data_IF_579367225912
#
_entry.id   IF_579367225912
#
_cell.length_a   1.000
_cell.length_b   1.000
_cell.length_c   1.000
_cell.angle_alpha   90.00
_cell.angle_beta   90.00
_cell.angle_gamma   90.00
#
_symmetry.space_group_name_H-M   'P 1'
#
loop_
_entity.id
_entity.type
_entity.pdbx_description
1 polymer ?
#
# COMPACT_ATOMS: atom_id res chain seq x y z
N UNK A 1 -17.13 -35.83 36.01
CA UNK A 1 -15.48 -34.87 35.47
C UNK A 1 -15.69 -35.29 33.77
N UNK A 2 -16.57 -35.97 33.00
CA UNK A 2 -16.37 -35.68 31.67
C UNK A 2 -16.84 -34.46 30.68
N UNK A 3 -18.47 -34.32 31.32
CA UNK A 3 -19.45 -33.41 31.06
C UNK A 3 -19.02 -32.01 31.23
N UNK A 4 -18.21 -32.22 32.68
CA UNK A 4 -17.53 -30.87 32.87
C UNK A 4 -16.02 -29.98 31.65
N UNK A 5 -15.44 -31.40 31.79
CA UNK A 5 -13.99 -30.90 30.34
C UNK A 5 -14.63 -30.42 29.20
N UNK A 6 -15.78 -30.74 28.74
CA UNK A 6 -16.40 -30.79 27.26
C UNK A 6 -17.12 -29.49 26.86
N UNK A 7 -17.92 -28.86 28.76
CA UNK A 7 -18.56 -27.60 28.15
C UNK A 7 -17.37 -26.48 28.82
N UNK A 8 -15.91 -26.87 29.50
CA UNK A 8 -14.98 -25.87 29.14
C UNK A 8 -14.55 -25.84 28.11
N UNK A 9 -14.09 -27.15 27.39
CA UNK A 9 -14.02 -26.76 26.17
C UNK A 9 -14.40 -25.99 24.60
N UNK A 10 -16.13 -26.11 24.95
CA UNK A 10 -17.14 -25.23 24.16
C UNK A 10 -16.08 -23.60 24.22
N UNK A 11 -16.40 -23.32 25.99
CA UNK A 11 -16.25 -22.17 25.82
C UNK A 11 -15.00 -21.66 25.59
N UNK A 12 -13.67 -22.23 25.90
CA UNK A 12 -12.48 -21.90 25.09
C UNK A 12 -12.58 -21.83 23.54
N UNK A 13 -13.31 -22.18 23.00
CA UNK A 13 -13.50 -22.11 21.65
C UNK A 13 -14.55 -21.05 21.27
N UNK A 14 -15.65 -20.76 21.86
CA UNK A 14 -16.09 -19.72 21.58
C UNK A 14 -15.64 -18.88 22.24
N UNK A 15 -14.48 -18.39 23.25
CA UNK A 15 -13.75 -17.15 23.61
C UNK A 15 -12.99 -16.99 22.43
N UNK A 16 -11.78 -17.89 21.67
CA UNK A 16 -11.10 -17.67 20.54
C UNK A 16 -11.55 -17.07 19.64
N UNK A 17 -12.50 -17.89 19.29
CA UNK A 17 -13.76 -17.40 18.29
C UNK A 17 -13.67 -15.95 18.00
N UNK A 18 -14.64 -15.48 19.01
CA UNK A 18 -14.82 -13.71 19.01
C UNK A 18 -13.41 -12.92 19.67
N UNK A 19 -12.34 -13.33 20.04
CA UNK A 19 -11.30 -12.78 19.98
C UNK A 19 -10.39 -12.42 18.65
N UNK A 20 -10.88 -13.28 17.90
CA UNK A 20 -10.64 -12.84 16.08
C UNK A 20 -11.22 -12.12 15.55
N UNK A 21 -12.41 -11.46 16.03
CA UNK A 21 -12.94 -10.33 15.47
C UNK A 21 -12.82 -8.93 15.98
N UNK A 22 -11.81 -9.05 16.78
CA UNK A 22 -11.16 -7.33 17.54
C UNK A 22 -10.18 -7.43 16.58
N UNK A 23 -9.51 -8.08 15.76
CA UNK A 23 -8.01 -7.99 14.52
C UNK A 23 -7.94 -7.22 13.50
N UNK A 24 -8.35 -6.19 13.31
CA UNK A 24 -8.17 -5.69 12.04
C UNK A 24 -6.72 -5.69 11.49
N UNK A 25 -6.61 -6.37 10.01
CA UNK A 25 -5.60 -5.92 9.19
C UNK A 25 -6.16 -3.82 8.51
N UNK A 26 -5.21 -3.17 9.29
CA UNK A 26 -5.34 -1.84 9.43
C UNK A 26 -4.29 -1.13 8.55
N UNK A 27 -4.57 -0.26 7.66
CA UNK A 27 -3.65 0.63 7.50
C UNK A 27 -2.67 0.29 6.27
N UNK A 28 -2.85 -0.94 5.59
CA UNK A 28 -1.73 -1.44 4.39
C UNK A 28 -2.60 -1.15 3.33
N UNK A 29 -3.69 -0.11 2.87
CA UNK A 29 -4.04 0.43 1.98
C UNK A 29 -4.74 1.49 2.38
N UNK A 30 -3.79 2.43 3.34
CA UNK A 30 -4.05 3.66 3.71
C UNK A 30 -3.56 5.02 3.19
N UNK A 31 -2.61 4.43 2.09
CA UNK A 31 -1.35 5.29 1.12
C UNK A 31 -1.74 4.94 -0.01
N UNK A 32 -2.43 5.87 -1.39
CA UNK A 32 -2.60 5.36 -2.42
C UNK A 32 -1.93 6.88 -3.46
N UNK A 33 -0.74 6.05 -4.01
CA UNK A 33 0.38 7.02 -5.12
C UNK A 33 -0.66 6.84 -6.37
N UNK A 34 -1.08 7.88 -6.74
CA UNK A 34 -2.02 8.41 -8.27
C UNK A 34 -1.32 8.57 -9.55
N UNK A 35 -0.78 8.44 -10.38
CA UNK A 35 0.22 8.74 -11.24
C UNK A 35 0.61 10.54 -11.11
N UNK A 36 1.01 11.40 -12.40
CA UNK A 36 1.74 12.50 -12.00
C UNK A 36 2.07 12.47 -10.67
N UNK A 37 2.90 11.88 -9.67
CA UNK A 37 3.15 11.70 -8.66
C UNK A 37 2.39 12.26 -7.41
N UNK A 38 1.22 11.68 -7.05
CA UNK A 38 0.06 12.33 -6.19
C UNK A 38 0.11 11.10 -5.14
N UNK A 39 0.18 11.81 -3.82
CA UNK A 39 -0.05 10.78 -3.07
C UNK A 39 -1.24 11.42 -2.00
N UNK A 40 -2.78 10.17 -1.77
CA UNK A 40 -3.60 10.21 -1.29
C UNK A 40 -3.20 9.19 0.11
N UNK A 41 -3.42 10.35 1.09
CA UNK A 41 -3.40 9.99 2.47
C UNK A 41 -4.63 9.32 3.41
N UNK A 42 -4.97 8.41 3.55
CA UNK A 42 -6.66 8.03 4.51
C UNK A 42 -5.41 8.14 5.83
N UNK A 43 -4.68 8.17 6.49
CA UNK A 43 -4.43 9.07 7.65
C UNK A 43 -5.01 10.03 8.28
N UNK A 44 -5.46 10.91 7.74
CA UNK A 44 -5.73 12.02 8.03
C UNK A 44 -7.63 12.25 7.63
N UNK A 45 -8.64 12.56 8.09
CA UNK A 45 -9.47 13.24 8.12
C UNK A 45 -9.69 14.88 7.78
N UNK A 46 -10.34 15.46 6.97
CA UNK A 46 -10.46 14.52 5.21
C UNK A 46 -8.81 13.65 4.84
N UNK A 47 -9.02 12.77 3.89
CA UNK A 47 -8.00 12.56 3.22
C UNK A 47 -7.01 13.28 2.34
N UNK A 48 -5.94 13.38 2.90
CA UNK A 48 -4.84 14.80 2.50
C UNK A 48 -4.38 14.34 0.66
N UNK A 49 -4.00 15.13 -0.14
CA UNK A 49 -3.46 15.29 -0.73
C UNK A 49 -2.13 16.05 -0.74
N UNK A 50 -1.17 15.08 -1.89
CA UNK A 50 0.22 15.62 -1.19
C UNK A 50 1.11 15.19 -2.29
N UNK A 51 1.94 16.28 -3.16
CA UNK A 51 3.05 16.39 -4.05
C UNK A 51 3.78 14.93 -3.74
N UNK A 52 4.30 14.05 -3.94
CA UNK A 52 5.53 13.14 -3.66
C UNK A 52 6.93 14.16 -4.52
N UNK A 53 8.14 14.12 -3.74
CA UNK A 53 9.28 14.63 -4.04
C UNK A 53 10.07 13.95 -3.79
N UNK A 54 10.34 13.77 -6.16
CA UNK A 54 11.68 13.05 -5.94
C UNK A 54 13.09 14.20 -5.98
N UNK A 55 13.82 13.19 -4.91
CA UNK A 55 14.61 14.07 -4.34
C UNK A 55 15.77 14.69 -5.58
N UNK A 56 16.02 15.80 -5.36
CA UNK A 56 16.71 17.02 -6.12
C UNK A 56 16.10 17.04 -7.85
N UNK A 57 15.35 16.00 -8.28
CA UNK A 57 14.95 15.94 -10.04
C UNK A 57 13.65 17.12 -10.01
N UNK A 58 13.91 18.08 -10.29
CA UNK A 58 13.20 19.15 -10.72
C UNK A 58 12.16 17.94 -11.55
N UNK A 59 11.00 18.37 -11.13
CA UNK A 59 9.70 17.62 -11.53
C UNK A 59 10.12 17.10 -12.81
N UNK A 60 10.26 15.49 -13.06
CA UNK A 60 10.03 15.32 -14.71
C UNK A 60 8.72 15.41 -14.80
N UNK A 61 8.60 16.01 -15.80
CA UNK A 61 7.56 16.03 -16.72
C UNK A 61 6.98 14.19 -16.95
N UNK A 62 6.60 13.70 -15.47
CA UNK A 62 6.15 12.41 -15.88
C UNK A 62 4.89 12.09 -16.18
N UNK A 63 4.44 12.46 -17.75
CA UNK A 63 3.46 12.16 -18.27
C UNK A 63 3.13 10.81 -18.63
N UNK A 64 3.83 9.54 -17.46
CA UNK A 64 3.52 8.15 -17.45
C UNK A 64 2.88 7.46 -17.12
N UNK A 65 1.45 7.44 -17.84
CA UNK A 65 0.85 5.73 -17.26
C UNK A 65 0.27 5.58 -15.75
N UNK A 66 -0.70 6.68 -15.67
CA UNK A 66 -2.20 6.40 -14.25
C UNK A 66 -2.36 4.53 -14.35
N UNK A 67 -2.04 4.22 -15.28
CA UNK A 67 -2.96 2.58 -15.07
C UNK A 67 -1.97 1.76 -14.43
N UNK A 68 -0.14 2.18 -13.67
CA UNK A 68 0.09 0.98 -13.21
C UNK A 68 1.27 1.43 -12.19
N UNK A 69 0.10 2.22 -11.16
CA UNK A 69 0.91 2.98 -9.48
C UNK A 69 0.35 1.73 -8.82
N UNK A 70 0.88 1.31 -7.71
CA UNK A 70 0.77 0.60 -6.52
C UNK A 70 1.37 1.37 -5.57
N UNK A 71 1.41 0.89 -4.07
CA UNK A 71 1.70 1.53 -2.85
C UNK A 71 1.44 0.34 -1.91
N UNK A 72 2.15 0.37 -0.98
CA UNK A 72 2.10 -0.62 0.27
C UNK A 72 2.38 0.13 1.48
N UNK A 73 1.79 0.19 2.25
CA UNK A 73 2.04 0.85 3.84
C UNK A 73 1.88 -0.84 4.61
N UNK A 74 2.53 -0.09 6.01
CA UNK A 74 2.11 -1.09 7.34
C UNK A 74 1.30 -1.10 7.76
N UNK A 75 1.07 -1.81 8.61
CA UNK A 75 0.01 -1.74 9.99
C UNK A 75 -0.01 -0.46 10.28
N UNK A 76 0.48 0.33 10.48
CA UNK A 76 0.51 1.67 11.35
C UNK A 76 -0.35 2.79 10.05
N UNK A 77 0.09 2.40 8.78
CA UNK A 77 -0.29 3.26 7.89
C UNK A 77 0.66 3.86 7.13
N UNK A 78 1.93 3.37 7.31
CA UNK A 78 3.50 4.34 7.31
C UNK A 78 3.64 3.85 5.57
N UNK A 79 3.61 4.63 4.94
CA UNK A 79 4.28 4.53 3.00
C UNK A 79 5.22 3.60 3.45
N UNK A 80 5.52 2.08 2.56
CA UNK A 80 6.92 1.49 2.56
C UNK A 80 7.45 1.63 1.76
N UNK A 81 6.93 1.25 0.55
CA UNK A 81 6.70 1.07 -1.19
C UNK A 81 6.05 1.48 -2.09
N UNK A 82 6.60 2.36 -3.15
CA UNK A 82 5.25 2.76 -4.19
C UNK A 82 6.13 2.36 -5.68
N UNK A 83 5.44 2.52 -6.64
CA UNK A 83 5.39 2.34 -8.23
C UNK A 83 4.77 3.23 -9.00
N UNK A 84 5.43 3.64 -10.21
CA UNK A 84 4.89 4.73 -11.16
C UNK A 84 4.63 3.68 -12.60
N UNK A 85 4.89 2.36 -12.45
CA UNK A 85 5.01 2.26 -13.93
C UNK A 85 6.79 1.57 -14.22
N UNK A 86 7.54 2.54 -13.34
CA UNK A 86 8.69 2.88 -14.30
C UNK A 86 9.93 1.90 -12.77
N UNK A 87 9.89 2.61 -11.68
CA UNK A 87 10.88 2.38 -10.69
C UNK A 87 9.92 1.84 -9.26
N UNK A 88 10.88 1.06 -8.76
CA UNK A 88 10.60 0.80 -7.15
C UNK A 88 10.83 2.04 -6.72
N UNK A 89 10.13 2.88 -5.52
CA UNK A 89 10.47 3.80 -4.61
C UNK A 89 10.19 3.11 -3.03
N UNK A 90 11.31 4.07 -2.49
CA UNK A 90 11.46 4.11 -1.08
C UNK A 90 10.31 4.71 -0.11
N UNK A 91 9.21 4.51 0.53
CA UNK A 91 7.91 5.53 0.78
C UNK A 91 9.05 6.36 1.52
N UNK A 92 9.38 6.47 1.90
CA UNK A 92 10.25 7.49 3.35
C UNK A 92 11.23 8.30 2.24
N UNK A 93 12.21 7.97 1.47
CA UNK A 93 13.00 8.67 0.91
C UNK A 93 12.67 8.99 -0.33
N UNK A 94 11.73 8.67 -1.02
CA UNK A 94 11.41 8.61 -2.29
C UNK A 94 12.67 8.21 -3.12
N UNK A 95 13.35 7.29 -3.05
CA UNK A 95 15.08 7.11 -3.39
C UNK A 95 14.26 5.67 -4.30
N UNK A 96 14.99 5.95 -5.78
CA UNK A 96 14.82 4.26 -6.05
C UNK A 96 15.32 3.42 -5.32
N UNK A 97 14.77 2.39 -5.29
CA UNK A 97 14.95 0.88 -4.82
C UNK A 97 15.32 -0.16 -5.97
N UNK A 98 14.61 0.10 -6.96
CA UNK A 98 14.69 -0.82 -8.27
C UNK A 98 14.60 -0.05 -9.39
N UNK A 99 15.75 0.12 -10.22
CA UNK A 99 15.34 0.70 -11.47
C UNK A 99 14.75 -0.60 -12.65
N UNK A 100 14.71 -1.85 -12.39
CA UNK A 100 14.76 -2.57 -13.62
C UNK A 100 13.21 -3.64 -13.69
N UNK A 101 11.98 -2.71 -13.20
CA UNK A 101 10.54 -3.18 -13.07
C UNK A 101 10.25 -3.00 -14.34
N UNK A 102 10.68 -1.95 -15.55
CA UNK A 102 10.40 -1.60 -16.61
C UNK A 102 11.14 -2.30 -17.97
N UNK A 103 11.42 -3.77 -17.22
CA UNK A 103 12.40 -4.12 -18.45
C UNK A 103 12.20 -4.97 -19.70
N UNK A 104 10.13 -5.23 -19.34
CA UNK A 104 9.04 -5.87 -20.34
C UNK A 104 7.67 -5.22 -20.68
N UNK A 105 8.52 -4.03 -21.99
CA UNK A 105 6.87 -4.17 -23.08
C UNK A 105 6.13 -3.53 -23.25
N UNK A 106 5.87 -3.34 -21.77
CA UNK A 106 4.21 -2.37 -21.14
C UNK A 106 4.55 -1.32 -21.39
N UNK A 107 5.79 -0.67 -21.31
CA UNK A 107 5.80 0.75 -22.03
C UNK A 107 5.41 1.39 -23.30
N UNK A 108 5.22 -0.02 -23.93
CA UNK A 108 4.40 0.16 -25.18
C UNK A 108 2.16 0.22 -25.31
N UNK A 109 1.83 -0.14 -23.76
CA UNK A 109 0.65 -0.07 -23.65
C UNK A 109 -0.13 1.00 -24.33
N UNK A 110 0.83 1.88 -23.83
CA UNK A 110 0.54 4.01 -23.59
C UNK A 110 0.21 4.48 -24.68
N UNK A 111 0.55 3.78 -26.18
CA UNK A 111 0.59 4.60 -27.44
C UNK A 111 -0.72 3.55 -28.44
N UNK A 112 -1.68 3.69 -27.82
CA UNK A 112 -3.20 3.37 -28.94
C UNK A 112 -3.88 4.86 -28.94
N UNK A 113 -3.54 5.76 -29.46
CA UNK A 113 -3.67 6.91 -30.29
C UNK A 113 -5.19 6.91 -29.77
#
# INVERSE_FOLDING_TARGET
MKLLVNKLRIVLSFFFCTLSISVFAQKEAYNWVLGSNVKLDFNTFPPTFSPLKFGNAKTPNIAYNVESSTAVSDAAGQLLFYTTGQYLYNGWTDAIVDSTLATSLDASQGNVV
#
